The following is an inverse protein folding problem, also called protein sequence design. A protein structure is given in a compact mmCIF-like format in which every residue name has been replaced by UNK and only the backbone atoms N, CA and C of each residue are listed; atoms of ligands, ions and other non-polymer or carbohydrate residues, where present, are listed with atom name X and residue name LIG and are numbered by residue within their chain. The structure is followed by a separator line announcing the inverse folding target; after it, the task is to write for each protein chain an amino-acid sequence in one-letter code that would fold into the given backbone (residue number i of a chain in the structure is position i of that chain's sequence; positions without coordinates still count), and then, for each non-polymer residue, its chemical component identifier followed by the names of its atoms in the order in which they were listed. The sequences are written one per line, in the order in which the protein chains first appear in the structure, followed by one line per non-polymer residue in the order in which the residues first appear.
data_IF_329597963511
#
_entry.id   IF_329597963511
#
_cell.length_a   1.000
_cell.length_b   1.000
_cell.length_c   1.000
_cell.angle_alpha   90.00
_cell.angle_beta   90.00
_cell.angle_gamma   90.00
#
_symmetry.space_group_name_H-M   'P 1'
#
loop_
_entity.id
_entity.type
_entity.pdbx_description
1 polymer ?
#
# COMPACT_ATOMS: atom_id res chain seq x y z
N UNK A 1 -2.05 -6.41 -26.17
CA UNK A 1 -0.80 -5.59 -26.82
C UNK A 1 -0.27 -6.50 -27.52
N UNK A 2 -0.13 -6.36 -29.03
CA UNK A 2 0.59 -8.06 -29.33
C UNK A 2 1.19 -6.57 -30.27
N UNK A 3 2.51 -7.53 -30.72
CA UNK A 3 4.20 -6.97 -31.72
C UNK A 3 3.68 -5.88 -32.85
N UNK A 4 2.41 -6.34 -33.74
CA UNK A 4 2.06 -6.32 -34.55
C UNK A 4 0.83 -5.10 -35.39
N UNK A 5 0.13 -5.22 -34.03
CA UNK A 5 -1.22 -4.47 -34.53
C UNK A 5 -1.41 -3.37 -33.58
N UNK A 6 -1.69 -1.68 -34.08
CA UNK A 6 -1.86 -0.96 -32.62
C UNK A 6 -2.66 -0.92 -32.08
N UNK A 7 -3.82 -2.00 -31.65
CA UNK A 7 -4.43 -1.88 -30.71
C UNK A 7 -4.82 -3.91 -30.12
N UNK A 8 -3.85 -4.14 -29.33
CA UNK A 8 -4.02 -5.98 -29.00
C UNK A 8 -5.18 -6.36 -28.50
N UNK A 9 -5.30 -7.34 -28.55
CA UNK A 9 -6.43 -8.07 -28.10
C UNK A 9 -7.55 -7.41 -26.65
N UNK A 10 -6.32 -7.59 -25.84
CA UNK A 10 -6.76 -7.33 -24.36
C UNK A 10 -7.13 -5.93 -24.23
N UNK A 11 -6.49 -5.23 -24.87
CA UNK A 11 -6.72 -3.32 -25.35
C UNK A 11 -8.19 -3.14 -25.44
N UNK A 12 -8.58 -3.91 -26.78
CA UNK A 12 -9.91 -3.82 -27.23
C UNK A 12 -11.07 -4.33 -25.93
N UNK A 13 -10.98 -5.82 -25.65
CA UNK A 13 -11.30 -6.17 -24.68
C UNK A 13 -11.94 -5.09 -23.66
N UNK A 14 -10.87 -4.68 -22.68
CA UNK A 14 -10.70 -3.27 -21.80
C UNK A 14 -11.27 -2.27 -22.19
N UNK A 15 -11.35 -2.05 -23.22
CA UNK A 15 -11.78 -0.91 -23.39
C UNK A 15 -13.12 -0.50 -24.05
N UNK A 16 -14.17 -1.79 -24.23
CA UNK A 16 -15.61 -2.27 -24.46
C UNK A 16 -15.75 -2.68 -23.39
N UNK A 17 -15.56 -3.22 -22.31
CA UNK A 17 -16.07 -3.79 -21.09
C UNK A 17 -15.61 -2.16 -19.76
N UNK A 18 -14.98 -1.55 -20.29
CA UNK A 18 -15.08 0.04 -19.66
C UNK A 18 -16.01 0.59 -19.96
N UNK A 19 -16.15 0.51 -21.35
CA UNK A 19 -17.37 1.99 -21.38
C UNK A 19 -18.62 1.30 -21.47
N UNK A 20 -19.23 0.18 -20.91
CA UNK A 20 -20.16 -1.10 -20.74
C UNK A 20 -20.13 -0.28 -18.82
N UNK A 21 -19.21 -0.47 -18.10
CA UNK A 21 -19.17 -0.32 -16.99
C UNK A 21 -19.23 0.91 -16.09
N UNK A 22 -18.82 1.73 -16.80
CA UNK A 22 -18.86 2.86 -17.00
C UNK A 22 -20.61 3.88 -17.19
N UNK A 23 -20.92 3.39 -18.73
CA UNK A 23 -22.19 4.06 -19.31
C UNK A 23 -23.40 2.88 -18.03
N UNK A 24 -22.96 1.95 -17.36
CA UNK A 24 -24.05 1.10 -16.27
C UNK A 24 -23.59 2.10 -15.30
N UNK A 25 -22.39 2.57 -14.70
CA UNK A 25 -22.25 3.25 -13.22
C UNK A 25 -22.78 4.53 -13.68
N UNK A 26 -23.10 5.06 -14.57
CA UNK A 26 -23.48 6.33 -15.23
C UNK A 26 -25.23 6.74 -15.02
N UNK A 27 -25.87 5.52 -15.24
CA UNK A 27 -27.16 5.31 -14.67
C UNK A 27 -27.63 5.36 -13.19
N UNK A 28 -26.84 5.20 -12.27
CA UNK A 28 -27.03 5.36 -10.72
C UNK A 28 -27.04 7.14 -10.52
N UNK A 29 -28.56 7.27 -10.08
CA UNK A 29 -28.92 8.76 -9.93
C UNK A 29 -28.34 9.00 -8.67
N UNK A 30 -27.65 8.60 -7.89
CA UNK A 30 -27.43 9.22 -6.36
C UNK A 30 -25.34 9.09 -6.63
N UNK A 31 -24.93 8.87 -8.01
CA UNK A 31 -23.47 9.15 -7.94
C UNK A 31 -23.39 11.02 -7.57
N UNK A 32 -21.90 11.25 -6.93
CA UNK A 32 -21.77 12.78 -6.77
C UNK A 32 -21.75 13.09 -8.56
N UNK A 33 -22.25 14.60 -8.37
CA UNK A 33 -21.86 14.89 -9.77
C UNK A 33 -20.40 15.74 -10.34
N UNK A 34 -19.73 15.42 -9.72
CA UNK A 34 -18.17 15.30 -9.80
C UNK A 34 -17.45 14.59 -10.85
N UNK A 35 -17.44 13.48 -9.74
CA UNK A 35 -17.57 12.19 -10.47
C UNK A 35 -18.48 11.67 -11.03
N UNK A 36 -19.55 12.17 -11.82
CA UNK A 36 -20.29 12.11 -12.97
C UNK A 36 -19.68 12.75 -14.13
N UNK A 37 -19.23 13.81 -13.84
CA UNK A 37 -18.45 14.59 -15.01
C UNK A 37 -17.00 14.19 -15.11
N UNK A 38 -16.33 13.09 -14.23
CA UNK A 38 -15.36 12.57 -14.46
C UNK A 38 -15.51 11.64 -15.52
N UNK A 39 -16.25 10.95 -15.32
CA UNK A 39 -16.56 9.41 -15.91
C UNK A 39 -17.35 9.69 -17.28
N UNK A 40 -17.89 10.87 -17.57
CA UNK A 40 -18.70 11.06 -18.87
C UNK A 40 -17.07 12.04 -19.59
N UNK A 41 -16.20 12.63 -19.26
CA UNK A 41 -14.99 12.47 -19.60
C UNK A 41 -14.37 11.65 -20.16
N UNK A 42 -14.17 11.06 -19.39
CA UNK A 42 -13.39 9.51 -19.68
C UNK A 42 -14.05 8.34 -20.89
N UNK A 43 -15.30 8.35 -20.90
CA UNK A 43 -16.23 8.57 -22.29
C UNK A 43 -16.21 8.02 -23.52
N UNK A 44 -15.54 9.59 -23.41
CA UNK A 44 -15.22 10.48 -24.62
C UNK A 44 -13.52 9.65 -25.19
N UNK A 45 -12.93 9.56 -24.63
CA UNK A 45 -11.70 8.79 -25.41
C UNK A 45 -11.21 7.61 -24.44
N UNK A 46 -11.92 6.49 -24.13
CA UNK A 46 -11.60 5.33 -23.73
C UNK A 46 -10.17 4.56 -23.85
N UNK A 47 -9.82 4.93 -24.83
CA UNK A 47 -8.39 4.59 -25.29
C UNK A 47 -6.98 5.21 -24.18
N UNK A 48 -7.57 6.06 -23.86
CA UNK A 48 -6.02 7.17 -23.25
C UNK A 48 -6.44 6.99 -21.72
N UNK A 49 -7.41 5.85 -21.09
CA UNK A 49 -7.84 5.36 -19.70
C UNK A 49 -6.67 3.97 -19.41
N UNK A 50 -5.84 4.27 -20.01
CA UNK A 50 -4.85 3.03 -20.41
C UNK A 50 -3.57 3.06 -20.82
N UNK A 51 -2.34 2.63 -20.57
CA UNK A 51 -1.20 2.85 -21.03
C UNK A 51 -0.65 1.42 -21.23
N UNK A 52 0.58 1.19 -21.70
CA UNK A 52 0.98 0.08 -21.97
C UNK A 52 2.52 0.05 -21.78
N UNK A 53 3.37 -0.73 -20.62
CA UNK A 53 4.75 -0.62 -20.01
C UNK A 53 5.28 -2.00 -20.71
N UNK A 54 6.50 -1.48 -21.76
CA UNK A 54 6.64 -3.14 -22.16
C UNK A 54 8.41 -2.81 -22.00
N UNK A 55 9.47 -4.08 -22.07
CA UNK A 55 10.53 -3.81 -21.68
C UNK A 55 11.49 -3.56 -22.61
N UNK A 56 12.50 -2.62 -22.81
CA UNK A 56 13.14 -2.09 -23.79
C UNK A 56 14.58 -3.11 -23.89
N UNK A 57 14.79 -3.57 -25.08
CA UNK A 57 15.57 -4.76 -25.33
C UNK A 57 17.34 -4.23 -25.25
N UNK A 58 18.06 -4.62 -25.04
CA UNK A 58 19.18 -4.17 -25.01
C UNK A 58 19.98 -3.23 -26.05
N UNK A 59 19.20 -3.09 -27.08
CA UNK A 59 19.22 -2.50 -28.24
C UNK A 59 18.24 -0.85 -28.04
N UNK A 60 17.79 -0.56 -27.06
CA UNK A 60 17.01 0.32 -26.54
C UNK A 60 15.58 0.39 -27.88
N UNK A 61 15.62 -1.27 -28.49
CA UNK A 61 13.89 -1.05 -28.66
C UNK A 61 13.28 -1.26 -27.87
N UNK A 62 11.74 -0.70 -28.05
CA UNK A 62 10.78 -1.16 -27.21
C UNK A 62 10.53 -2.47 -28.19
N UNK A 63 10.40 -3.53 -27.28
CA UNK A 63 9.96 -4.94 -27.79
C UNK A 63 8.68 -4.78 -27.56
N UNK A 64 7.63 -4.17 -28.98
CA UNK A 64 6.20 -4.19 -28.17
C UNK A 64 5.64 -2.83 -28.43
N UNK A 65 6.05 -1.72 -29.00
CA UNK A 65 5.71 -0.30 -28.71
C UNK A 65 6.61 0.33 -30.32
N UNK A 66 5.98 -0.18 -31.23
CA UNK A 66 5.82 1.19 -32.39
C UNK A 66 4.76 2.39 -32.35
N UNK A 67 5.62 3.30 -31.66
CA UNK A 67 4.76 4.59 -31.98
C UNK A 67 5.14 5.19 -33.22
N UNK A 68 4.35 5.30 -33.82
CA UNK A 68 4.45 5.87 -35.13
C UNK A 68 4.84 7.16 -34.71
N UNK A 69 5.93 7.47 -35.06
CA UNK A 69 6.96 8.53 -35.25
C UNK A 69 5.87 9.35 -36.51
N UNK A 70 5.23 10.49 -35.89
CA UNK A 70 4.14 11.36 -36.79
C UNK A 70 2.96 12.05 -36.26
N UNK A 71 3.20 12.56 -35.03
CA UNK A 71 2.00 13.24 -34.86
C UNK A 71 2.88 14.24 -33.63
N UNK A 72 3.22 15.38 -33.93
CA UNK A 72 3.84 16.32 -32.62
C UNK A 72 2.49 16.70 -32.49
N UNK A 73 2.17 16.76 -31.57
CA UNK A 73 1.73 17.35 -30.73
C UNK A 73 2.55 17.71 -29.27
N UNK A 74 2.68 18.65 -28.76
CA UNK A 74 3.78 19.28 -27.55
C UNK A 74 3.16 18.54 -26.84
N UNK A 75 1.88 17.77 -26.42
CA UNK A 75 1.97 16.98 -24.93
C UNK A 75 2.17 15.74 -24.92
N UNK A 76 2.39 14.91 -26.06
CA UNK A 76 2.45 13.25 -26.04
C UNK A 76 3.50 12.83 -25.25
N UNK A 77 3.24 13.02 -24.22
CA UNK A 77 4.64 12.18 -23.02
C UNK A 77 4.33 10.68 -23.53
N UNK A 78 5.50 9.96 -24.12
CA UNK A 78 5.48 8.45 -24.17
C UNK A 78 5.03 7.88 -22.68
N UNK A 79 4.06 6.61 -23.57
CA UNK A 79 3.79 6.46 -22.18
C UNK A 79 4.56 5.60 -20.88
N UNK A 80 6.14 5.45 -21.20
CA UNK A 80 7.49 5.32 -20.61
C UNK A 80 7.56 6.47 -19.99
N UNK A 81 8.04 7.68 -20.65
CA UNK A 81 7.98 8.63 -19.76
C UNK A 81 6.73 8.57 -18.65
N UNK A 82 5.54 8.98 -18.70
CA UNK A 82 4.33 9.13 -18.04
C UNK A 82 4.81 7.94 -16.57
N UNK A 83 5.17 6.72 -17.26
CA UNK A 83 4.81 5.64 -16.33
C UNK A 83 5.87 5.68 -15.08
N UNK A 84 7.29 6.02 -15.60
CA UNK A 84 8.92 6.16 -15.14
C UNK A 84 9.03 7.41 -14.71
N UNK A 85 8.97 8.39 -15.32
CA UNK A 85 9.73 9.48 -14.99
C UNK A 85 8.67 10.73 -14.70
N UNK A 86 7.71 10.41 -14.98
CA UNK A 86 6.16 11.97 -14.14
C UNK A 86 5.44 10.89 -13.32
N UNK A 87 6.15 9.85 -12.83
CA UNK A 87 4.98 9.43 -11.45
C UNK A 87 3.80 10.55 -11.27
N UNK A 88 4.27 11.76 -10.67
CA UNK A 88 3.86 12.67 -10.16
C UNK A 88 2.26 13.04 -10.47
N UNK A 89 2.78 13.06 -12.18
CA UNK A 89 1.12 13.38 -13.06
C UNK A 89 0.03 11.93 -12.99
N UNK A 90 1.07 10.97 -12.83
CA UNK A 90 0.05 10.05 -12.65
C UNK A 90 -0.78 9.42 -12.00
N UNK A 91 -1.11 10.87 -10.52
CA UNK A 91 -1.83 10.94 -8.79
C UNK A 91 -2.66 12.22 -10.24
N UNK A 92 -2.38 12.67 -10.46
CA UNK A 92 -3.93 13.76 -10.78
C UNK A 92 -4.44 13.50 -12.15
N UNK A 93 -5.80 14.06 -11.22
CA UNK A 93 -7.36 13.58 -11.91
C UNK A 93 -6.93 14.14 -13.31
N UNK A 94 -6.13 15.03 -13.80
CA UNK A 94 -6.13 15.66 -15.15
C UNK A 94 -5.66 14.88 -16.14
N UNK A 95 -4.98 13.69 -15.65
CA UNK A 95 -4.12 12.61 -16.22
C UNK A 95 -5.10 11.56 -16.61
N UNK A 96 -5.89 11.13 -17.63
CA UNK A 96 -6.35 10.11 -18.28
C UNK A 96 -5.80 8.67 -17.87
N UNK A 97 -4.88 8.44 -17.52
CA UNK A 97 -4.49 6.88 -17.55
C UNK A 97 -4.15 6.29 -15.84
N UNK A 98 -5.27 5.59 -15.75
CA UNK A 98 -5.65 4.65 -14.70
C UNK A 98 -5.42 3.62 -14.29
N UNK A 99 -5.10 2.70 -16.14
CA UNK A 99 -5.03 1.57 -15.91
C UNK A 99 -3.29 1.21 -16.35
N UNK A 100 -2.47 0.18 -16.06
CA UNK A 100 -1.38 0.08 -16.92
C UNK A 100 -0.91 -1.35 -17.10
N UNK A 101 -0.79 -1.37 -18.50
CA UNK A 101 -0.99 -2.95 -18.85
C UNK A 101 0.71 -3.17 -18.71
N UNK A 102 1.42 -4.38 -18.31
CA UNK A 102 2.73 -4.48 -18.17
C UNK A 102 3.28 -6.42 -18.58
N UNK A 103 4.03 -6.23 -19.71
CA UNK A 103 4.19 -7.43 -19.87
C UNK A 103 5.21 -8.57 -19.06
N UNK A 104 6.31 -7.28 -18.17
CA UNK A 104 7.35 -7.83 -17.36
C UNK A 104 6.91 -7.18 -15.70
N UNK A 105 7.24 -7.81 -14.53
CA UNK A 105 7.33 -6.39 -13.63
C UNK A 105 7.89 -4.95 -13.95
N UNK A 106 7.10 -4.18 -13.40
CA UNK A 106 7.73 -2.73 -13.77
C UNK A 106 8.87 -2.79 -12.97
N UNK A 107 10.27 -1.79 -13.97
CA UNK A 107 11.59 -2.14 -12.88
C UNK A 107 11.77 -1.89 -11.87
N UNK A 108 12.71 -2.45 -11.03
CA UNK A 108 12.92 -2.28 -9.75
C UNK A 108 13.28 -0.90 -9.55
N UNK A 109 12.35 0.05 -8.41
CA UNK A 109 12.55 1.29 -8.01
C UNK A 109 11.52 1.87 -8.63
N UNK A 110 10.93 1.28 -9.47
CA UNK A 110 9.15 2.09 -9.63
C UNK A 110 8.35 2.22 -8.34
N UNK A 111 8.02 2.97 -8.25
CA UNK A 111 6.72 2.96 -7.49
C UNK A 111 5.90 4.71 -7.19
N UNK A 112 4.47 4.02 -7.41
CA UNK A 112 3.42 4.91 -7.08
C UNK A 112 2.74 4.58 -5.63
N UNK A 113 2.49 5.83 -5.46
CA UNK A 113 1.44 4.96 -3.95
C UNK A 113 -0.04 4.78 -3.93
N UNK A 114 -0.62 5.57 -5.47
CA UNK A 114 -2.01 4.74 -5.62
C UNK A 114 -1.98 3.92 -6.44
N UNK A 115 -1.86 3.00 -5.80
CA UNK A 115 -1.83 1.04 -6.68
C UNK A 115 -2.82 0.55 -5.92
N UNK A 116 -4.01 0.81 -6.72
CA UNK A 116 -5.27 0.31 -5.55
C UNK A 116 -5.77 -1.63 -6.34
N UNK A 117 -5.15 -1.28 -7.25
CA UNK A 117 -5.85 -2.85 -8.06
C UNK A 117 -4.64 -3.35 -8.57
N UNK A 118 -4.54 -4.56 -8.77
CA UNK A 118 -3.30 -5.58 -9.19
C UNK A 118 -4.12 -6.55 -10.08
N UNK A 119 -4.13 -7.12 -11.30
CA UNK A 119 -4.52 -8.17 -11.97
C UNK A 119 -3.25 -8.95 -12.63
N UNK A 120 -3.48 -10.12 -12.41
CA UNK A 120 -2.84 -10.89 -12.70
C UNK A 120 -2.97 -11.94 -13.63
N UNK A 121 -2.50 -11.04 -14.97
CA UNK A 121 -2.95 -12.18 -16.24
C UNK A 121 -2.46 -13.47 -16.38
N UNK A 122 -1.08 -13.12 -16.14
CA UNK A 122 -0.05 -14.58 -16.65
C UNK A 122 0.39 -15.27 -15.11
N UNK A 123 0.39 -16.63 -15.46
CA UNK A 123 1.24 -17.54 -14.08
C UNK A 123 2.38 -17.37 -14.00
N UNK A 124 2.76 -17.01 -12.82
CA UNK A 124 4.14 -17.05 -12.49
C UNK A 124 4.75 -18.01 -11.53
N UNK A 125 5.59 -18.73 -11.57
CA UNK A 125 6.10 -19.64 -10.77
C UNK A 125 7.12 -19.09 -9.72
N UNK A 126 7.32 -17.70 -9.57
CA UNK A 126 8.09 -17.56 -8.92
C UNK A 126 7.51 -16.26 -7.51
N UNK A 127 7.67 -16.75 -6.37
CA UNK A 127 7.09 -16.45 -4.97
C UNK A 127 7.75 -15.04 -5.20
N UNK A 128 9.04 -14.71 -5.19
CA UNK A 128 9.56 -13.74 -5.11
C UNK A 128 9.43 -12.45 -6.12
N UNK A 129 8.95 -12.78 -7.46
CA UNK A 129 7.98 -11.66 -8.38
C UNK A 129 6.59 -12.05 -7.61
N UNK A 130 5.96 -12.68 -7.12
CA UNK A 130 4.47 -12.33 -6.40
C UNK A 130 4.69 -11.40 -5.56
N UNK A 131 5.68 -11.53 -4.60
CA UNK A 131 5.99 -10.63 -4.02
C UNK A 131 6.42 -8.80 -4.25
N UNK A 132 7.10 -8.57 -4.98
CA UNK A 132 7.58 -7.90 -5.81
C UNK A 132 6.43 -6.67 -6.19
N UNK A 133 5.52 -7.61 -7.08
CA UNK A 133 4.35 -6.89 -7.44
C UNK A 133 3.36 -6.97 -6.53
N UNK A 134 3.04 -7.27 -5.63
CA UNK A 134 2.05 -6.73 -4.45
C UNK A 134 2.51 -5.80 -3.73
N UNK A 135 3.63 -5.56 -2.69
CA UNK A 135 4.86 -4.87 -2.69
C UNK A 135 4.67 -3.66 -3.06
N UNK A 136 4.00 -3.22 -4.67
CA UNK A 136 3.86 -2.23 -4.99
C UNK A 136 2.44 -1.92 -4.56
N UNK A 137 1.64 -2.02 -4.31
CA UNK A 137 0.39 -1.84 -3.73
C UNK A 137 0.19 -1.89 -2.41
N UNK A 138 1.41 -1.90 -1.84
CA UNK A 138 1.23 -2.05 -0.03
C UNK A 138 1.52 -0.44 0.73
N UNK A 139 1.29 0.17 0.28
CA UNK A 139 1.32 1.59 0.24
C UNK A 139 0.02 2.52 0.80
N UNK A 140 0.61 3.54 1.79
CA UNK A 140 -0.48 4.55 2.16
C UNK A 140 -0.59 5.18 1.06
N UNK A 141 -1.88 5.48 0.32
CA UNK A 141 -2.27 6.60 -0.77
C UNK A 141 -2.17 7.88 -0.30
N UNK A 142 -2.03 8.86 -1.22
CA UNK A 142 -1.78 10.05 -1.48
C UNK A 142 -3.08 10.55 -2.23
N UNK A 143 -3.34 12.12 -1.48
CA UNK A 143 -4.24 13.25 -2.02
C UNK A 143 -4.06 13.40 -3.25
N UNK A 144 -4.66 14.46 -3.55
CA UNK A 144 -4.34 15.57 -4.80
C UNK A 144 -3.15 16.52 -4.57
N UNK A 145 -3.30 16.79 -3.02
CA UNK A 145 -2.31 17.61 -2.72
C UNK A 145 -0.76 17.23 -2.11
N UNK A 146 -0.87 15.77 -2.08
CA UNK A 146 0.43 14.92 -2.31
C UNK A 146 0.57 14.10 -0.83
N UNK A 147 -0.57 14.37 0.07
CA UNK A 147 -0.89 14.17 1.71
C UNK A 147 -1.12 12.64 1.99
N UNK A 148 -0.16 12.05 2.23
CA UNK A 148 -0.66 10.84 3.11
C UNK A 148 -2.13 10.38 3.99
N UNK A 149 -2.22 9.76 3.34
CA UNK A 149 -3.67 9.11 3.84
C UNK A 149 -3.51 7.94 4.97
N UNK A 150 -3.38 8.37 5.80
CA UNK A 150 -3.19 7.44 7.04
C UNK A 150 -4.49 7.93 8.19
N UNK A 151 -4.18 6.79 9.41
CA UNK A 151 -5.44 7.10 10.46
C UNK A 151 -4.84 8.55 11.01
N UNK A 152 -4.02 9.41 11.07
CA UNK A 152 -4.31 11.05 11.19
C UNK A 152 -4.85 11.61 10.56
N UNK A 153 -5.16 11.53 9.40
CA UNK A 153 -5.48 12.17 8.49
C UNK A 153 -6.86 11.62 7.55
N UNK A 154 -7.23 10.62 8.02
CA UNK A 154 -8.71 10.06 7.46
C UNK A 154 -9.35 9.46 8.93
N UNK A 155 -8.82 9.66 9.94
CA UNK A 155 -9.35 8.21 11.17
C UNK A 155 -9.25 7.07 10.82
N UNK A 156 -9.70 6.21 12.17
CA UNK A 156 -9.14 4.42 12.07
C UNK A 156 -10.34 3.96 11.04
N UNK A 157 -11.39 4.61 10.70
CA UNK A 157 -12.65 3.67 9.92
C UNK A 157 -12.19 3.99 8.18
N UNK A 158 -12.06 4.92 7.80
CA UNK A 158 -11.81 5.70 7.02
C UNK A 158 -10.21 4.88 6.10
N UNK A 159 -9.50 5.52 6.66
CA UNK A 159 -8.21 4.82 6.56
C UNK A 159 -7.73 3.41 5.98
N UNK A 160 -8.53 2.53 6.67
CA UNK A 160 -8.77 1.13 6.12
C UNK A 160 -9.92 1.17 4.71
N UNK A 161 -10.29 2.02 4.03
CA UNK A 161 -11.45 1.81 3.56
C UNK A 161 -10.57 2.65 2.10
N UNK A 162 -10.15 3.40 2.06
CA UNK A 162 -8.75 4.38 1.25
C UNK A 162 -7.51 3.38 1.01
N UNK A 163 -6.78 2.93 1.95
CA UNK A 163 -6.01 1.87 1.45
C UNK A 163 -6.16 0.01 1.09
N UNK A 164 -7.04 0.35 0.55
CA UNK A 164 -7.31 -0.86 0.42
C UNK A 164 -6.93 -1.31 -1.05
N UNK A 165 -5.72 -2.68 -0.90
CA UNK A 165 -5.25 -3.23 -2.03
C UNK A 165 -5.55 -4.81 -2.81
N UNK A 166 -6.73 -4.44 -4.17
CA UNK A 166 -7.50 -5.43 -4.86
C UNK A 166 -6.62 -6.23 -5.58
N UNK A 167 -6.77 -7.77 -5.15
CA UNK A 167 -5.27 -8.26 -5.75
C UNK A 167 -6.56 -8.95 -6.63
N UNK A 168 -6.37 -9.22 -8.44
CA UNK A 168 -7.03 -9.96 -9.04
C UNK A 168 -6.36 -11.18 -9.36
N UNK A 169 -6.45 -12.15 -9.07
CA UNK A 169 -5.27 -13.59 -9.07
C UNK A 169 -5.83 -14.83 -10.15
N UNK A 170 -5.05 -15.23 -10.79
CA UNK A 170 -4.99 -16.26 -11.12
C UNK A 170 -5.19 -17.52 -10.21
N UNK A 171 -5.22 -18.76 -10.40
CA UNK A 171 -5.11 -19.86 -9.13
C UNK A 171 -3.60 -19.72 -8.57
N UNK A 172 -2.85 -19.49 -9.12
CA UNK A 172 -1.45 -19.91 -8.96
C UNK A 172 -1.18 -18.94 -8.19
N UNK A 173 -1.80 -17.09 -7.79
CA UNK A 173 -1.80 -16.22 -7.06
C UNK A 173 -2.75 -16.10 -5.87
N UNK A 174 -3.75 -16.69 -5.99
CA UNK A 174 -5.03 -17.20 -4.80
C UNK A 174 -3.84 -17.77 -3.64
N UNK A 175 -3.46 -19.52 -4.02
CA UNK A 175 -2.35 -19.78 -3.14
C UNK A 175 -1.85 -18.75 -2.48
N UNK A 176 -0.95 -18.53 -3.18
CA UNK A 176 0.59 -17.57 -2.77
C UNK A 176 -0.12 -16.37 -1.76
N UNK A 177 -1.36 -15.57 -1.99
CA UNK A 177 -1.78 -14.90 -1.75
C UNK A 177 -1.99 -15.27 -0.09
N UNK A 178 -3.47 -16.12 -0.39
CA UNK A 178 -3.63 -16.83 1.14
C UNK A 178 -2.22 -17.23 2.24
N UNK A 179 -1.41 -17.55 1.59
CA UNK A 179 0.26 -18.09 2.29
C UNK A 179 0.83 -16.67 2.86
N UNK A 180 0.81 -15.43 1.62
CA UNK A 180 1.26 -14.59 2.20
C UNK A 180 0.39 -13.80 3.49
N UNK A 181 -1.01 -14.08 3.49
CA UNK A 181 -1.75 -13.04 4.45
C UNK A 181 -1.88 -14.05 5.72
N UNK A 182 -1.36 -15.54 5.82
CA UNK A 182 -1.16 -16.61 6.69
C UNK A 182 0.06 -15.95 7.72
N UNK A 183 1.31 -16.18 6.73
CA UNK A 183 2.52 -15.49 7.14
C UNK A 183 2.56 -13.78 7.82
N UNK A 184 1.70 -13.15 7.59
CA UNK A 184 1.49 -11.88 7.66
C UNK A 184 0.53 -11.81 8.94
N UNK A 185 -0.07 -12.99 9.31
CA UNK A 185 -1.43 -13.06 10.39
C UNK A 185 -0.32 -13.97 11.41
N UNK A 186 0.80 -14.75 11.34
CA UNK A 186 1.56 -15.60 12.27
C UNK A 186 2.49 -14.45 12.68
N UNK A 187 2.90 -13.39 11.77
CA UNK A 187 3.63 -12.71 11.78
C UNK A 187 3.36 -12.08 13.35
N UNK A 188 2.25 -11.24 12.80
CA UNK A 188 1.47 -10.78 13.86
C UNK A 188 0.96 -11.39 15.16
N UNK A 189 0.76 -12.56 15.14
CA UNK A 189 0.14 -13.32 16.55
C UNK A 189 1.65 -13.56 17.21
N UNK A 190 2.91 -13.72 17.08
CA UNK A 190 4.44 -13.33 17.62
C UNK A 190 4.23 -11.79 18.13
N UNK A 191 3.95 -10.68 17.93
CA UNK A 191 4.06 -9.90 18.33
C UNK A 191 3.48 -9.12 19.54
N UNK A 192 4.14 -9.25 20.65
CA UNK A 192 3.64 -8.40 21.94
C UNK A 192 2.46 -7.82 22.13
N UNK A 193 1.62 -8.18 22.85
CA UNK A 193 0.24 -8.00 22.85
C UNK A 193 -0.03 -7.34 24.29
N UNK A 194 0.76 -7.16 24.71
CA UNK A 194 0.94 -6.35 26.51
C UNK A 194 2.25 -6.34 26.91
N UNK A 195 1.76 -4.34 27.44
CA UNK A 195 2.68 -3.73 27.96
C UNK A 195 3.34 -4.80 29.09
N UNK A 196 4.42 -5.38 29.43
CA UNK A 196 4.43 -5.65 30.54
C UNK A 196 5.63 -5.84 30.63
N UNK A 197 6.56 -6.07 32.09
CA UNK A 197 8.32 -6.38 32.39
C UNK A 197 8.98 -7.24 30.80
N UNK A 198 8.49 -8.16 30.75
CA UNK A 198 8.52 -9.39 29.80
C UNK A 198 9.24 -8.49 28.53
N UNK A 199 8.09 -7.70 28.22
CA UNK A 199 8.47 -6.74 27.03
C UNK A 199 9.83 -6.06 27.00
N UNK A 200 10.52 -5.72 27.82
CA UNK A 200 11.74 -4.83 27.94
C UNK A 200 12.55 -5.83 28.36
N UNK A 201 12.47 -6.66 29.22
CA UNK A 201 13.48 -7.85 29.79
C UNK A 201 14.47 -8.58 28.38
N UNK A 202 15.88 -8.24 28.72
CA UNK A 202 16.66 -8.94 27.64
C UNK A 202 16.43 -7.72 26.54
N UNK A 203 15.97 -7.01 26.46
CA UNK A 203 16.12 -6.24 25.25
C UNK A 203 17.49 -5.53 25.09
N UNK A 204 17.99 -4.93 24.23
CA UNK A 204 18.83 -4.71 24.07
C UNK A 204 18.34 -2.87 23.48
N UNK A 205 18.59 -1.54 24.50
CA UNK A 205 18.13 -0.04 24.30
C UNK A 205 19.44 0.19 23.66
N UNK A 206 19.34 0.87 22.69
CA UNK A 206 20.65 1.46 21.48
C UNK A 206 19.91 2.91 21.82
N UNK A 207 20.59 4.34 21.56
CA UNK A 207 20.33 5.33 21.58
C UNK A 207 21.61 5.85 20.67
N UNK A 208 20.86 6.41 19.44
CA UNK A 208 22.14 6.63 18.38
C UNK A 208 22.02 8.23 18.16
N UNK A 209 23.23 9.25 17.66
CA UNK A 209 23.00 10.35 17.41
C UNK A 209 22.51 10.85 16.01
N UNK A 210 22.94 11.86 15.41
CA UNK A 210 22.37 12.46 14.29
C UNK A 210 22.80 11.72 13.12
N UNK A 211 24.33 11.07 13.46
CA UNK A 211 25.64 11.05 12.64
C UNK A 211 25.25 8.72 12.47
N UNK A 212 24.50 7.96 13.37
CA UNK A 212 24.51 6.94 13.68
C UNK A 212 25.45 6.17 14.44
N UNK A 213 26.02 6.88 15.14
CA UNK A 213 26.99 6.61 16.58
C UNK A 213 26.39 6.41 17.56
N UNK A 214 26.42 5.26 18.05
CA UNK A 214 25.75 4.65 19.99
C UNK A 214 26.55 5.46 20.47
N UNK A 215 25.65 6.42 21.18
CA UNK A 215 25.81 7.29 21.96
C UNK A 215 25.57 6.57 23.79
N UNK A 216 24.23 5.69 23.51
CA UNK A 216 24.02 4.87 24.77
C UNK A 216 23.50 3.77 24.64
N UNK A 217 23.87 2.27 25.15
CA UNK A 217 23.18 1.10 25.34
C UNK A 217 23.60 0.39 26.49
N UNK A 218 22.31 -0.44 26.74
CA UNK A 218 21.97 -1.48 27.58
C UNK A 218 21.15 -2.59 27.23
N UNK A 219 21.56 -3.56 28.09
CA UNK A 219 20.61 -4.26 27.81
C UNK A 219 20.28 -4.86 29.17
N UNK A 220 18.53 -4.71 29.18
CA UNK A 220 17.77 -4.33 30.53
C UNK A 220 17.59 -5.56 30.83
N UNK A 221 18.44 -5.76 31.94
CA UNK A 221 17.56 -7.00 33.25
C UNK A 221 16.41 -6.88 33.47
N UNK A 222 15.73 -7.79 34.39
CA UNK A 222 14.25 -8.14 35.22
C UNK A 222 14.22 -6.34 36.07
N UNK A 223 14.92 -6.20 36.52
CA UNK A 223 14.71 -5.17 37.66
C UNK A 223 14.40 -4.11 36.96
N UNK A 224 15.39 -3.33 35.98
CA UNK A 224 14.87 -2.56 35.04
C UNK A 224 13.82 -2.65 34.09
N UNK A 225 13.49 -4.00 33.16
CA UNK A 225 12.26 -3.55 33.10
C UNK A 225 10.98 -3.94 33.95
N UNK A 226 10.95 -4.11 34.96
CA UNK A 226 9.78 -3.78 36.03
C UNK A 226 9.92 -2.17 36.64
N UNK A 227 11.00 -1.94 36.46
CA UNK A 227 11.23 0.05 36.85
C UNK A 227 10.15 0.44 35.66
N UNK A 228 10.69 -0.06 34.35
CA UNK A 228 10.09 0.99 33.23
C UNK A 228 9.20 0.76 33.25
N UNK A 229 8.56 -0.80 33.55
CA UNK A 229 6.73 -0.79 33.50
C UNK A 229 5.81 0.11 34.62
N UNK A 230 6.90 0.23 35.64
CA UNK A 230 6.57 0.58 36.80
C UNK A 230 6.29 2.17 36.56
N UNK A 231 7.25 2.57 35.77
CA UNK A 231 7.19 4.09 35.88
C UNK A 231 5.99 4.83 34.59
N UNK A 232 5.88 3.93 33.63
CA UNK A 232 5.07 4.19 32.36
C UNK A 232 3.82 3.96 33.48
N UNK A 233 2.77 2.75 33.94
CA UNK A 233 2.28 2.61 34.69
C UNK A 233 1.59 3.78 35.81
N UNK A 234 2.22 4.34 36.28
CA UNK A 234 2.69 5.28 37.37
C UNK A 234 1.69 6.75 36.62
N UNK A 235 2.83 7.05 35.82
CA UNK A 235 2.75 7.81 34.52
C UNK A 235 1.02 8.05 33.94
N UNK A 236 0.52 6.64 33.93
CA UNK A 236 -0.42 6.59 33.20
C UNK A 236 -0.25 6.48 31.93
N UNK A 237 0.59 6.17 31.32
CA UNK A 237 0.73 6.02 29.88
C UNK A 237 0.33 4.40 29.56
N UNK A 238 -0.20 3.66 30.50
CA UNK A 238 -0.11 2.33 30.69
C UNK A 238 -1.63 2.10 31.54
N UNK A 239 -2.81 1.45 30.73
CA UNK A 239 -3.91 1.41 31.58
C UNK A 239 -4.01 -0.23 32.22
N UNK A 240 -5.13 -0.42 33.15
CA UNK A 240 -4.99 -1.87 33.97
C UNK A 240 -4.86 -3.28 32.75
N UNK A 241 -5.71 -3.08 31.69
CA UNK A 241 -5.69 -3.92 30.25
C UNK A 241 -4.04 -4.25 29.80
N UNK A 242 -3.11 -3.53 30.17
CA UNK A 242 -1.72 -3.51 29.96
C UNK A 242 -1.49 -2.87 28.41
N UNK A 243 -2.47 -1.95 28.17
CA UNK A 243 -2.28 -1.60 26.50
C UNK A 243 -2.02 0.06 27.32
N UNK A 244 -1.61 0.81 25.82
CA UNK A 244 -1.52 2.34 26.16
C UNK A 244 -2.16 2.92 26.19
N UNK A 245 -2.49 4.11 27.16
CA UNK A 245 -3.68 4.57 27.61
C UNK A 245 -4.30 5.53 26.54
N UNK A 246 -5.66 5.99 26.32
CA UNK A 246 -6.28 6.69 25.52
C UNK A 246 -5.76 7.83 25.36
N UNK A 247 -5.26 8.40 26.21
CA UNK A 247 -4.50 10.21 26.24
C UNK A 247 -3.34 9.75 25.87
N UNK A 248 -2.27 8.51 25.88
CA UNK A 248 -1.15 8.47 25.34
C UNK A 248 -1.48 8.22 23.92
N UNK A 249 -2.20 7.55 23.28
CA UNK A 249 -2.79 7.26 22.33
C UNK A 249 -2.90 8.37 21.12
N UNK A 250 -3.94 9.44 21.71
CA UNK A 250 -3.81 10.76 21.05
C UNK A 250 -2.72 11.44 20.99
N UNK A 251 -1.81 11.51 21.53
CA UNK A 251 -0.60 12.34 21.61
C UNK A 251 0.29 12.00 20.08
N UNK A 252 0.64 13.43 19.49
CA UNK A 252 1.48 13.06 18.41
C UNK A 252 3.09 12.46 18.68
N UNK A 253 4.02 11.92 17.61
CA UNK A 253 5.17 11.36 17.77
C UNK A 253 5.93 11.64 18.98
N UNK A 254 5.60 13.27 19.24
CA UNK A 254 7.06 14.07 19.68
C UNK A 254 6.49 14.19 21.50
N UNK A 255 5.38 14.10 21.66
CA UNK A 255 4.80 14.59 22.62
C UNK A 255 4.54 12.92 23.53
N UNK A 256 4.68 11.93 22.62
CA UNK A 256 4.42 10.89 23.17
C UNK A 256 5.91 10.33 23.93
N UNK A 257 6.95 11.43 23.00
CA UNK A 257 8.42 10.92 23.48
C UNK A 257 8.79 12.09 24.79
N UNK A 258 8.52 12.86 24.88
CA UNK A 258 8.41 13.77 26.12
C UNK A 258 7.51 13.28 26.90
N UNK A 259 6.50 12.67 26.72
CA UNK A 259 5.66 11.75 28.10
C UNK A 259 6.49 10.75 28.80
N UNK A 260 6.99 9.73 27.50
CA UNK A 260 7.84 9.50 28.31
C UNK A 260 9.08 9.17 29.07
N UNK A 261 9.72 10.28 28.84
CA UNK A 261 10.76 11.26 29.15
C UNK A 261 10.12 11.52 30.94
N UNK A 262 9.46 12.05 30.94
CA UNK A 262 8.87 12.94 32.16
C UNK A 262 8.87 11.54 33.14
N UNK A 263 8.10 10.59 32.99
CA UNK A 263 7.69 9.42 33.62
C UNK A 263 9.06 8.47 33.74
N UNK A 264 9.91 8.64 33.24
CA UNK A 264 11.30 7.98 33.33
C UNK A 264 11.87 8.11 34.57
N UNK A 265 12.75 7.32 35.36
CA UNK A 265 13.80 7.79 36.28
C UNK A 265 15.42 8.38 35.43
N UNK A 266 15.68 9.39 35.83
CA UNK A 266 16.92 10.10 35.44
C UNK A 266 17.89 9.15 34.33
N UNK A 267 18.46 7.74 35.16
CA UNK A 267 19.36 6.71 34.04
C UNK A 267 18.76 6.10 33.07
N UNK A 268 17.13 6.29 32.99
CA UNK A 268 15.98 5.70 31.97
C UNK A 268 15.81 6.47 30.92
N UNK A 269 15.70 7.80 30.88
CA UNK A 269 15.29 8.98 30.17
C UNK A 269 15.79 8.84 28.77
N UNK A 270 16.96 8.50 29.19
CA UNK A 270 18.20 8.33 27.84
C UNK A 270 17.44 7.79 26.93
N UNK A 271 16.95 6.13 27.17
CA UNK A 271 16.47 5.57 26.83
C UNK A 271 14.85 5.70 26.28
N UNK A 272 14.42 6.68 26.42
CA UNK A 272 13.11 7.06 26.10
C UNK A 272 12.57 6.70 24.66
N UNK A 273 13.57 6.81 23.62
CA UNK A 273 12.89 6.28 21.87
C UNK A 273 13.24 5.19 22.05
N UNK A 274 14.15 4.07 22.69
CA UNK A 274 13.99 3.14 21.91
C UNK A 274 12.65 2.36 23.10
N UNK A 275 12.67 2.62 24.15
CA UNK A 275 11.47 2.58 25.23
C UNK A 275 10.23 2.60 24.05
N UNK A 276 10.06 3.75 23.79
CA UNK A 276 9.03 4.31 22.88
C UNK A 276 8.87 3.46 21.44
N UNK A 277 9.43 2.77 20.91
CA UNK A 277 9.39 1.68 19.79
C UNK A 277 8.96 0.59 20.35
N UNK A 278 9.41 -0.01 21.54
CA UNK A 278 8.96 -0.98 21.91
C UNK A 278 7.45 -0.95 22.37
N UNK A 279 7.23 0.13 22.85
CA UNK A 279 6.00 0.07 23.50
C UNK A 279 4.54 0.51 21.86
N UNK A 280 5.04 0.98 21.07
CA UNK A 280 4.65 0.91 19.88
C UNK A 280 4.53 -0.06 19.00
N UNK A 281 5.16 -1.39 19.15
CA UNK A 281 5.49 -2.57 18.85
C UNK A 281 4.41 -3.12 19.48
N UNK A 282 3.50 -3.31 20.44
CA UNK A 282 2.28 -3.59 20.76
C UNK A 282 1.26 -3.64 20.38
N UNK A 283 0.73 -4.87 19.79
CA UNK A 283 0.02 -4.87 19.21
C UNK A 283 -1.62 -4.82 19.98
N UNK A 284 -2.54 -3.35 19.39
CA UNK A 284 -3.72 -4.16 20.00
C UNK A 284 -4.88 -4.64 19.02
N UNK A 285 -5.28 -5.89 19.50
CA UNK A 285 -6.38 -6.79 19.19
C UNK A 285 -7.50 -5.86 18.41
N UNK A 286 -7.79 -4.40 18.81
CA UNK A 286 -9.08 -3.82 18.27
C UNK A 286 -8.91 -3.23 17.06
N UNK A 287 -7.54 -2.91 16.78
CA UNK A 287 -6.76 -2.22 15.79
C UNK A 287 -6.74 -2.98 13.96
N UNK A 288 -7.02 -4.42 14.21
CA UNK A 288 -7.26 -5.09 13.16
C UNK A 288 -9.00 -5.51 12.73
N UNK A 289 -9.56 -5.56 11.73
CA UNK A 289 -10.44 -5.80 11.38
C UNK A 289 -10.04 -6.98 10.44
N UNK A 290 -9.56 -8.02 11.26
CA UNK A 290 -9.13 -9.09 10.84
C UNK A 290 -10.60 -10.00 10.70
N UNK A 291 -11.57 -9.43 9.96
CA UNK A 291 -12.74 -9.98 9.83
C UNK A 291 -12.35 -11.13 8.37
N UNK A 292 -12.13 -12.60 9.19
CA UNK A 292 -11.85 -13.33 8.20
C UNK A 292 -13.38 -13.86 7.10
N UNK A 293 -14.20 -12.31 6.63
CA UNK A 293 -15.04 -12.63 5.59
C UNK A 293 -14.13 -12.67 4.29
N UNK A 294 -13.41 -13.90 3.87
CA UNK A 294 -13.70 -14.12 2.63
C UNK A 294 -14.79 -14.16 1.77
N UNK A 295 -15.32 -12.65 1.43
CA UNK A 295 -15.96 -12.32 0.30
C UNK A 295 -15.19 -12.96 -0.19
N UNK A 296 -15.55 -14.00 -1.53
CA UNK A 296 -15.12 -14.64 -1.96
C UNK A 296 -16.16 -13.83 -3.20
N UNK A 297 -15.85 -12.42 -4.01
CA UNK A 297 -17.03 -12.53 -4.87
C UNK A 297 -16.32 -12.85 -6.02
N UNK A 298 -16.91 -13.90 -6.47
CA UNK A 298 -16.61 -14.69 -7.48
C UNK A 298 -16.85 -14.13 -8.70
N UNK A 299 -16.25 -13.41 -9.90
CA UNK A 299 -16.43 -12.59 -10.96
C UNK A 299 -16.77 -14.20 -12.00
N UNK A 300 -18.40 -13.95 -11.90
CA UNK A 300 -18.23 -14.47 -12.42
C UNK A 300 -18.22 -13.97 -14.54
N UNK A 301 -17.09 -14.78 -15.10
CA UNK A 301 -16.57 -14.36 -16.10
C UNK A 301 -17.33 -15.19 -17.25
N UNK A 302 -17.70 -13.98 -17.99
CA UNK A 302 -18.90 -14.67 -18.97
C UNK A 302 -18.12 -15.79 -20.29
N UNK A 303 -17.49 -16.56 -19.73
CA UNK A 303 -16.55 -17.53 -20.65
C UNK A 303 -16.80 -17.40 -21.90
N UNK A 304 -18.78 -17.37 -21.73
CA UNK A 304 -19.25 -17.72 -23.55
C UNK A 304 -18.98 -16.64 -24.34
N UNK A 305 -18.76 -15.41 -24.12
CA UNK A 305 -18.53 -14.40 -24.35
C UNK A 305 -17.08 -14.17 -25.42
N UNK A 306 -15.72 -14.88 -24.98
CA UNK A 306 -14.61 -14.91 -25.17
C UNK A 306 -13.90 -16.13 -25.59
N UNK A 307 -14.93 -17.50 -25.38
CA UNK A 307 -14.16 -18.92 -25.73
C UNK A 307 -14.38 -18.52 -27.07
N UNK A 308 -15.26 -17.89 -27.91
CA UNK A 308 -15.27 -18.36 -29.73
C UNK A 308 -14.37 -17.55 -30.68
N UNK A 309 -13.07 -17.16 -29.73
CA UNK A 309 -12.24 -15.88 -30.85
C UNK A 309 -10.77 -17.07 -30.49
N UNK A 310 -10.60 -18.33 -30.33
CA UNK A 310 -9.57 -19.12 -30.75
C UNK A 310 -9.39 -19.20 -31.93
#
# INVERSE_FOLDING_TARGET
YGVIDDKGTYARIFEEEYENIVRDRLTDTLLDEKYRTYLERELESPEKVHAGYFSIDKKGKSVDSKIKRGSESSDDISAYDLIMKNKERLLSFEEPVRFIFSHSALKEGWDNPNVFQIATLRQSSSDIKKRQEIGRGLRLAVNQKGDRQDEQSLGENEVQQVNVLTVIANESYETFARDLQSEIADAIKNRPKLIEPKLFEGRELVVEDSNGQVTAKMVVDNTQAAEIWACLKTGKLIEKNKQTSVTYQKLSVTEKLEAIQEVLDEELQVFALPIQKLINSVYNLKDLPIENENKRTTLKLNREKYASKE
#
